data_IF_848739933898
#
_entry.id   IF_848739933898
#
_cell.length_a   1.000
_cell.length_b   1.000
_cell.length_c   1.000
_cell.angle_alpha   90.00
_cell.angle_beta   90.00
_cell.angle_gamma   90.00
#
_symmetry.space_group_name_H-M   'P 1'
#
loop_
_entity.id
_entity.type
_entity.pdbx_description
1 polymer ?
#
# COMPACT_ATOMS: atom_id res chain seq x y z
N UNK A 1 33.48 19.38 15.03
CA UNK A 1 33.39 18.44 16.22
C UNK A 1 32.88 18.53 17.41
N UNK A 2 31.37 18.01 17.46
CA UNK A 2 30.44 18.59 18.32
C UNK A 2 29.07 17.24 18.38
N UNK A 3 29.32 15.87 19.20
CA UNK A 3 28.52 14.80 19.51
C UNK A 3 27.41 15.14 20.90
N UNK A 4 26.45 15.06 20.09
CA UNK A 4 25.49 15.24 20.63
C UNK A 4 24.50 13.80 21.81
N UNK A 5 25.27 14.13 23.05
CA UNK A 5 24.61 12.95 24.10
C UNK A 5 23.07 13.58 24.76
N UNK A 6 22.32 12.40 24.15
CA UNK A 6 21.22 12.46 24.71
C UNK A 6 20.68 11.18 25.13
N UNK A 7 21.17 10.40 25.77
CA UNK A 7 20.39 9.52 26.31
C UNK A 7 20.95 8.60 27.84
N UNK A 8 20.65 9.27 28.91
CA UNK A 8 20.78 8.50 30.13
C UNK A 8 19.41 9.28 31.49
N UNK A 9 18.51 8.56 31.83
CA UNK A 9 17.24 8.44 32.79
C UNK A 9 16.49 9.11 33.14
N UNK A 10 15.43 8.66 33.09
CA UNK A 10 15.18 7.66 33.77
C UNK A 10 13.92 6.55 34.42
N UNK A 11 13.94 5.10 34.86
CA UNK A 11 12.33 4.50 34.86
C UNK A 11 12.82 4.17 36.73
N UNK A 12 12.46 4.45 37.58
CA UNK A 12 12.00 3.59 38.62
C UNK A 12 10.38 3.58 39.01
N UNK A 13 9.98 2.19 39.79
CA UNK A 13 8.48 2.05 39.78
C UNK A 13 8.41 2.28 41.42
N UNK A 14 7.66 2.91 41.86
CA UNK A 14 6.85 3.13 43.26
C UNK A 14 5.52 2.03 43.00
N UNK A 15 5.55 1.76 44.28
CA UNK A 15 4.31 0.90 44.48
C UNK A 15 3.68 1.77 45.32
N UNK A 16 2.30 2.02 45.67
CA UNK A 16 1.39 2.17 46.81
C UNK A 16 0.23 1.71 46.84
N UNK A 17 -0.52 0.76 47.66
CA UNK A 17 -1.96 0.10 47.58
C UNK A 17 -2.89 0.76 48.16
N UNK A 18 -3.93 1.17 48.17
CA UNK A 18 -5.07 1.50 49.28
C UNK A 18 -6.82 1.77 48.96
N UNK A 19 -7.14 1.03 48.87
CA UNK A 19 -8.91 1.28 48.38
C UNK A 19 -9.74 1.20 50.37
N UNK A 20 -10.39 2.00 50.59
CA UNK A 20 -11.56 1.02 50.80
C UNK A 20 -12.89 2.30 50.34
N UNK A 21 -14.06 1.43 50.04
CA UNK A 21 -15.63 1.64 50.62
C UNK A 21 -16.53 3.42 50.76
N UNK A 22 -17.54 3.78 50.53
CA UNK A 22 -18.56 2.58 50.17
C UNK A 22 -19.90 3.41 50.42
N UNK A 23 -21.60 2.99 49.64
CA UNK A 23 -22.76 3.10 49.89
C UNK A 23 -23.68 4.00 49.39
N UNK A 24 -24.95 3.55 48.64
CA UNK A 24 -25.93 2.67 49.25
C UNK A 24 -27.44 3.75 48.75
N UNK A 25 -28.04 2.48 47.81
CA UNK A 25 -29.07 2.57 47.90
C UNK A 25 -29.84 3.15 46.52
N UNK A 26 -30.77 1.53 46.31
CA UNK A 26 -32.39 1.00 46.63
C UNK A 26 -33.40 1.58 46.04
N UNK A 27 -34.19 0.82 45.48
CA UNK A 27 -35.84 0.88 45.28
C UNK A 27 -36.66 0.83 44.14
N UNK A 28 -36.29 -0.70 43.58
CA UNK A 28 -37.89 -1.24 43.74
C UNK A 28 -38.93 -0.27 42.80
N UNK A 29 -39.90 -1.08 42.11
CA UNK A 29 -40.40 -2.65 41.68
C UNK A 29 -41.92 -2.92 41.11
N UNK A 30 -42.02 -3.33 40.26
CA UNK A 30 -43.03 -4.02 39.93
C UNK A 30 -43.85 -3.61 38.51
N UNK A 31 -44.37 -4.54 37.82
CA UNK A 31 -44.76 -5.88 38.04
C UNK A 31 -46.04 -5.91 36.61
N UNK A 32 -45.44 -7.42 35.85
CA UNK A 32 -46.53 -8.01 35.00
C UNK A 32 -47.99 -8.08 34.43
N UNK A 33 -47.69 -8.72 33.22
CA UNK A 33 -48.95 -9.38 32.54
C UNK A 33 -49.29 -8.57 31.14
N UNK A 34 -49.61 -9.41 30.37
CA UNK A 34 -50.31 -10.26 29.06
C UNK A 34 -51.17 -9.28 28.33
N UNK A 35 -51.45 -8.89 27.26
CA UNK A 35 -52.23 -9.94 26.31
C UNK A 35 -51.67 -9.42 24.97
N UNK A 36 -51.98 -10.41 24.03
CA UNK A 36 -52.14 -10.07 21.93
C UNK A 36 -53.15 -8.81 22.11
N UNK A 37 -52.28 -8.49 20.61
CA UNK A 37 -52.88 -9.08 19.26
C UNK A 37 -51.96 -7.93 17.84
N UNK A 38 -51.93 -8.86 17.04
CA UNK A 38 -51.98 -8.05 15.63
C UNK A 38 -50.94 -7.13 15.12
N UNK A 39 -50.64 -7.80 13.57
CA UNK A 39 -50.77 -6.81 12.55
C UNK A 39 -48.73 -6.43 12.54
N UNK A 40 -48.52 -7.22 11.19
CA UNK A 40 -46.80 -6.74 10.08
C UNK A 40 -45.82 -7.52 10.52
N UNK A 41 -45.81 -8.53 9.61
CA UNK A 41 -45.06 -8.89 8.64
C UNK A 41 -43.91 -7.59 8.58
N UNK A 42 -42.34 -8.00 8.11
CA UNK A 42 -42.24 -8.79 7.47
C UNK A 42 -40.72 -8.60 7.72
N UNK A 43 -39.57 -10.00 7.21
CA UNK A 43 -38.16 -10.24 7.16
C UNK A 43 -37.55 -10.82 7.51
N UNK A 44 -37.56 -12.46 7.42
CA UNK A 44 -36.64 -13.27 7.30
C UNK A 44 -37.03 -14.79 6.53
N UNK A 45 -36.01 -14.53 5.35
CA UNK A 45 -35.46 -15.71 4.19
C UNK A 45 -35.57 -15.07 3.00
N UNK A 46 -34.01 -14.94 3.18
CA UNK A 46 -33.67 -15.00 0.90
C UNK A 46 -32.05 -15.87 1.54
N UNK A 47 -31.93 -17.01 1.47
CA UNK A 47 -31.24 -17.92 0.98
C UNK A 47 -31.44 -18.11 -0.26
N UNK A 48 -30.20 -18.28 -1.04
CA UNK A 48 -30.60 -18.90 -2.14
C UNK A 48 -31.33 -19.09 -3.15
N UNK A 49 -30.12 -18.87 -4.81
CA UNK A 49 -30.70 -18.91 -6.22
C UNK A 49 -30.84 -17.17 -6.18
N UNK A 50 -29.45 -16.73 -7.51
CA UNK A 50 -29.81 -16.72 -8.59
C UNK A 50 -28.01 -16.28 -8.84
N UNK A 51 -28.20 -17.34 -9.35
CA UNK A 51 -26.73 -17.32 -10.52
C UNK A 51 -27.62 -16.97 -11.96
N UNK A 52 -26.80 -16.18 -12.79
CA UNK A 52 -27.39 -15.26 -14.17
C UNK A 52 -28.10 -13.99 -13.85
N UNK A 53 -27.13 -13.02 -14.01
CA UNK A 53 -27.62 -12.27 -15.04
C UNK A 53 -26.83 -11.06 -13.90
N UNK A 54 -25.89 -10.42 -14.64
CA UNK A 54 -25.42 -8.96 -15.01
C UNK A 54 -23.65 -9.32 -15.62
N UNK A 55 -23.58 -9.47 -16.88
CA UNK A 55 -22.46 -8.95 -17.71
C UNK A 55 -23.30 -8.29 -18.87
N UNK A 56 -23.30 -7.13 -18.77
CA UNK A 56 -23.04 -5.71 -20.03
C UNK A 56 -22.36 -4.94 -19.13
N UNK A 57 -20.84 -5.09 -19.58
CA UNK A 57 -19.75 -4.22 -19.63
C UNK A 57 -18.70 -4.60 -20.35
N UNK A 58 -18.88 -3.73 -21.12
CA UNK A 58 -17.41 -3.32 -22.35
C UNK A 58 -16.61 -4.55 -22.41
N UNK A 59 -16.53 -5.75 -23.15
CA UNK A 59 -15.58 -6.44 -23.38
C UNK A 59 -14.05 -5.21 -23.44
N UNK A 60 -13.51 -4.41 -22.89
CA UNK A 60 -12.16 -4.31 -23.20
C UNK A 60 -11.06 -5.46 -22.73
N UNK A 61 -10.68 -6.03 -23.82
CA UNK A 61 -9.36 -7.44 -23.17
C UNK A 61 -8.30 -7.08 -23.15
N UNK A 62 -7.51 -6.39 -22.18
CA UNK A 62 -6.62 -6.25 -21.76
C UNK A 62 -5.95 -7.85 -21.55
N UNK A 63 -5.29 -8.29 -22.53
CA UNK A 63 -4.78 -9.71 -22.74
C UNK A 63 -2.92 -9.09 -21.69
N UNK A 64 -2.78 -9.60 -20.50
CA UNK A 64 -1.59 -9.23 -19.85
C UNK A 64 -0.53 -10.59 -20.27
N UNK A 65 0.75 -10.25 -21.28
CA UNK A 65 0.77 -11.24 -21.83
C UNK A 65 2.78 -11.78 -21.14
N UNK A 66 2.78 -12.38 -20.76
CA UNK A 66 4.42 -12.69 -19.84
C UNK A 66 4.98 -13.63 -20.61
N UNK A 67 6.39 -13.22 -21.48
CA UNK A 67 7.24 -14.06 -21.93
C UNK A 67 8.34 -14.54 -21.06
N UNK A 68 9.04 -15.46 -20.91
CA UNK A 68 9.96 -16.24 -20.24
C UNK A 68 10.48 -16.63 -21.36
N UNK A 69 11.62 -16.19 -21.57
CA UNK A 69 13.22 -16.45 -21.81
C UNK A 69 14.13 -16.56 -21.12
N UNK A 70 14.66 -17.71 -21.00
CA UNK A 70 16.07 -18.28 -19.93
C UNK A 70 17.07 -18.37 -20.72
N UNK A 71 17.63 -17.02 -21.11
CA UNK A 71 19.20 -16.50 -20.99
C UNK A 71 20.00 -16.52 -19.71
N UNK A 72 20.90 -17.64 -20.09
CA UNK A 72 21.75 -18.06 -19.02
C UNK A 72 22.55 -17.18 -19.37
N UNK A 73 22.93 -16.02 -18.47
CA UNK A 73 23.93 -14.80 -18.58
C UNK A 73 23.37 -14.00 -17.68
N UNK A 74 24.36 -13.63 -16.36
CA UNK A 74 23.95 -13.24 -15.85
C UNK A 74 23.44 -11.82 -15.49
N UNK A 75 22.11 -11.18 -15.86
CA UNK A 75 22.14 -9.50 -16.13
C UNK A 75 22.89 -9.23 -15.05
N UNK A 76 23.12 -8.11 -15.77
CA UNK A 76 23.76 -6.68 -14.47
C UNK A 76 22.59 -5.77 -13.47
N UNK A 77 22.57 -5.34 -13.13
CA UNK A 77 21.84 -4.77 -11.55
C UNK A 77 21.12 -3.74 -12.37
N UNK A 78 19.71 -3.44 -12.31
CA UNK A 78 19.45 -2.46 -12.82
C UNK A 78 20.14 -0.85 -11.99
N UNK A 79 20.15 -0.19 -13.18
CA UNK A 79 19.98 1.29 -12.60
C UNK A 79 18.51 2.06 -11.98
N UNK A 80 19.11 3.37 -11.78
CA UNK A 80 17.93 4.54 -11.03
C UNK A 80 17.50 3.97 -10.09
N UNK A 81 16.67 5.29 -9.82
CA UNK A 81 15.86 4.68 -8.24
C UNK A 81 14.63 3.91 -8.76
N UNK A 82 14.34 3.36 -7.37
CA UNK A 82 13.81 2.57 -7.29
C UNK A 82 11.72 3.14 -7.63
N UNK A 83 12.12 4.62 -7.38
CA UNK A 83 10.87 5.18 -7.27
C UNK A 83 10.95 6.10 -9.09
N UNK A 84 12.20 6.10 -9.51
CA UNK A 84 12.24 6.90 -11.01
C UNK A 84 11.12 6.15 -12.01
N UNK A 85 11.15 6.66 -12.67
CA UNK A 85 10.04 5.91 -14.18
C UNK A 85 10.79 6.70 -15.59
N UNK A 86 11.83 6.23 -16.33
CA UNK A 86 12.05 6.94 -17.62
C UNK A 86 11.07 6.43 -18.57
N UNK A 87 10.75 7.34 -18.98
CA UNK A 87 9.58 7.79 -19.84
C UNK A 87 10.11 8.08 -21.27
N UNK A 88 10.29 6.78 -22.57
CA UNK A 88 11.37 7.29 -23.75
C UNK A 88 9.83 7.68 -24.56
N UNK A 89 9.94 9.05 -25.18
CA UNK A 89 9.28 9.26 -26.33
C UNK A 89 9.55 9.93 -27.17
N UNK A 90 8.93 10.74 -28.30
CA UNK A 90 9.40 11.76 -29.11
C UNK A 90 8.45 12.83 -28.64
N UNK A 91 8.80 14.04 -28.75
CA UNK A 91 8.01 15.23 -28.01
C UNK A 91 6.73 15.41 -28.82
N UNK A 92 6.65 15.21 -29.52
CA UNK A 92 4.89 15.41 -30.22
C UNK A 92 4.52 14.02 -29.46
N UNK A 93 4.57 12.72 -29.37
CA UNK A 93 4.27 11.65 -28.76
C UNK A 93 3.58 12.02 -27.04
N UNK A 94 4.77 12.47 -26.84
CA UNK A 94 4.71 12.97 -25.05
C UNK A 94 3.90 14.10 -25.30
N UNK A 95 3.65 15.29 -26.23
CA UNK A 95 3.01 16.56 -25.56
C UNK A 95 1.77 15.89 -25.69
N UNK A 96 1.17 14.35 -26.57
CA UNK A 96 -0.40 14.01 -27.28
C UNK A 96 -0.52 13.42 -25.50
N UNK A 97 -0.30 12.46 -25.00
CA UNK A 97 -0.06 11.51 -24.18
C UNK A 97 0.69 11.43 -22.90
N UNK A 98 2.05 12.50 -22.73
CA UNK A 98 2.59 12.23 -21.61
C UNK A 98 2.04 12.70 -20.45
N UNK A 99 1.39 13.90 -20.30
CA UNK A 99 0.86 14.54 -19.27
C UNK A 99 -0.48 13.39 -18.33
N UNK A 100 -1.13 12.88 -19.16
CA UNK A 100 -1.96 11.94 -18.79
C UNK A 100 -1.22 10.48 -18.20
N UNK A 101 -0.27 9.76 -18.80
CA UNK A 101 0.87 8.61 -17.96
C UNK A 101 1.58 9.31 -16.89
N UNK A 102 2.25 10.50 -17.14
CA UNK A 102 2.56 11.24 -15.57
C UNK A 102 1.60 11.53 -14.79
N UNK A 103 0.48 12.25 -14.45
CA UNK A 103 -0.97 12.40 -14.02
C UNK A 103 -1.09 10.73 -13.05
N UNK A 104 -0.95 9.41 -13.83
CA UNK A 104 -1.19 8.24 -13.91
C UNK A 104 -0.56 7.89 -12.67
N UNK A 105 0.91 7.66 -12.86
CA UNK A 105 2.42 7.32 -12.33
C UNK A 105 2.59 8.32 -11.32
N UNK A 106 2.65 9.46 -11.03
CA UNK A 106 3.29 9.97 -10.08
C UNK A 106 1.97 10.40 -9.01
N UNK A 107 1.23 9.49 -8.13
CA UNK A 107 0.59 10.04 -7.20
C UNK A 107 0.61 10.23 -6.33
N UNK A 108 0.16 10.99 -5.70
CA UNK A 108 0.17 11.92 -4.48
C UNK A 108 -0.19 11.10 -3.46
N UNK A 109 1.30 10.95 -2.53
CA UNK A 109 0.68 10.40 -0.73
C UNK A 109 0.65 11.42 -0.25
N UNK A 110 -0.34 11.36 0.24
CA UNK A 110 -0.10 12.28 1.42
C UNK A 110 0.54 12.10 3.05
N UNK A 111 1.79 12.50 3.16
CA UNK A 111 2.51 12.78 4.21
C UNK A 111 2.77 14.42 4.52
N UNK A 112 3.27 14.75 5.66
CA UNK A 112 3.62 15.67 6.12
C UNK A 112 4.02 16.91 4.40
N UNK A 113 4.83 16.48 3.84
CA UNK A 113 4.89 17.05 3.34
C UNK A 113 4.61 16.25 1.87
N UNK A 114 3.77 16.70 0.68
CA UNK A 114 3.49 15.81 -0.43
C UNK A 114 4.36 15.09 -1.22
N UNK A 115 4.12 13.64 -1.53
CA UNK A 115 5.18 12.80 -1.37
C UNK A 115 4.61 12.26 -2.73
N UNK A 116 5.33 12.02 -3.97
CA UNK A 116 4.63 11.26 -5.31
C UNK A 116 5.73 9.53 -5.02
N UNK A 117 4.27 8.27 -5.48
CA UNK A 117 4.75 6.97 -5.59
C UNK A 117 5.79 7.01 -6.76
N UNK A 118 5.73 7.70 -7.93
CA UNK A 118 7.07 7.57 -8.89
C UNK A 118 7.15 8.93 -9.34
N UNK A 119 8.52 9.41 -9.82
CA UNK A 119 8.65 10.52 -10.15
C UNK A 119 8.70 10.06 -11.69
N UNK A 120 8.48 11.03 -12.62
CA UNK A 120 8.33 10.35 -14.37
C UNK A 120 9.27 11.51 -14.83
N UNK A 121 11.00 10.70 -15.29
CA UNK A 121 11.67 11.84 -15.83
C UNK A 121 11.53 11.17 -17.86
N UNK A 122 11.39 12.29 -18.34
CA UNK A 122 11.62 12.01 -20.00
C UNK A 122 12.49 12.12 -20.65
N UNK A 123 13.13 11.29 -21.41
CA UNK A 123 14.27 11.32 -22.39
C UNK A 123 13.81 10.87 -24.01
N UNK A 124 14.56 11.39 -24.67
CA UNK A 124 14.11 11.11 -26.12
C UNK A 124 14.88 9.90 -26.28
N UNK A 125 14.28 9.30 -27.66
CA UNK A 125 14.82 7.90 -27.90
C UNK A 125 16.09 7.72 -28.23
N UNK A 126 16.58 8.51 -28.75
CA UNK A 126 18.32 8.64 -28.58
C UNK A 126 19.10 8.17 -27.89
N UNK A 127 18.50 8.78 -26.77
CA UNK A 127 18.87 8.39 -25.00
C UNK A 127 18.91 6.98 -24.61
N UNK A 128 17.93 5.89 -25.62
CA UNK A 128 17.52 4.96 -25.06
C UNK A 128 18.63 4.01 -24.50
N UNK A 129 19.52 3.83 -25.35
CA UNK A 129 20.79 3.46 -25.32
C UNK A 129 21.61 3.27 -24.00
N UNK A 130 21.41 4.66 -23.81
CA UNK A 130 21.86 4.98 -21.61
C UNK A 130 21.33 4.46 -20.86
N UNK A 131 19.44 4.63 -20.96
CA UNK A 131 18.70 4.63 -19.84
C UNK A 131 18.37 2.89 -20.05
N UNK A 132 18.81 2.05 -20.82
CA UNK A 132 18.40 0.76 -21.30
C UNK A 132 18.11 -0.01 -20.45
N UNK A 133 19.49 0.28 -19.23
CA UNK A 133 19.44 -0.88 -17.99
C UNK A 133 18.79 -0.39 -16.81
N UNK A 134 18.00 0.89 -16.41
CA UNK A 134 16.86 1.53 -15.83
C UNK A 134 16.01 0.35 -15.04
N UNK A 135 15.87 1.05 -13.70
CA UNK A 135 14.80 -0.60 -13.19
C UNK A 135 13.59 -0.34 -13.84
N UNK A 136 12.97 1.52 -14.37
CA UNK A 136 12.25 1.20 -14.29
C UNK A 136 11.72 1.93 -15.67
N UNK A 137 11.21 1.42 -17.30
CA UNK A 137 11.12 1.78 -18.45
C UNK A 137 9.86 1.93 -18.41
N UNK A 138 9.85 3.28 -19.56
CA UNK A 138 7.85 3.47 -20.24
C UNK A 138 8.14 4.01 -21.51
N UNK A 139 7.98 3.18 -22.54
CA UNK A 139 8.37 3.45 -23.54
C UNK A 139 7.03 4.15 -24.41
N UNK A 140 6.57 5.47 -25.31
CA UNK A 140 5.32 5.70 -24.93
C UNK A 140 5.32 6.20 -26.98
N UNK A 141 4.75 5.62 -27.59
CA UNK A 141 5.37 6.11 -29.31
C UNK A 141 3.61 5.63 -29.98
N UNK A 142 3.54 6.51 -31.16
CA UNK A 142 3.06 5.84 -32.09
C UNK A 142 3.76 5.52 -33.22
N UNK A 143 3.07 4.45 -33.77
CA UNK A 143 3.45 4.02 -35.47
C UNK A 143 3.27 4.61 -36.74
N UNK A 144 2.16 5.44 -36.88
CA UNK A 144 2.59 6.42 -38.16
C UNK A 144 3.70 7.77 -38.64
N UNK A 145 4.71 6.82 -37.28
CA UNK A 145 6.26 7.79 -38.30
C UNK A 145 6.89 6.92 -38.51
N UNK A 146 7.75 7.43 -39.26
CA UNK A 146 9.10 6.52 -39.51
C UNK A 146 10.26 6.14 -39.04
N UNK A 147 10.76 7.62 -37.93
CA UNK A 147 11.60 7.30 -37.48
C UNK A 147 11.75 7.65 -35.53
N UNK A 148 12.68 7.81 -35.10
CA UNK A 148 12.22 8.51 -33.82
C UNK A 148 11.90 6.92 -32.61
N UNK A 149 11.16 7.28 -32.21
CA UNK A 149 10.36 6.25 -30.93
C UNK A 149 10.02 4.80 -31.57
N UNK A 150 9.17 5.54 -32.83
CA UNK A 150 8.64 4.42 -34.05
C UNK A 150 9.28 3.47 -34.09
N UNK A 151 10.40 3.95 -34.67
CA UNK A 151 11.92 3.07 -35.15
C UNK A 151 12.68 1.81 -34.20
N UNK A 152 12.91 2.29 -32.89
CA UNK A 152 12.71 1.56 -31.28
C UNK A 152 12.04 0.71 -31.37
N UNK A 153 10.43 1.27 -31.76
CA UNK A 153 9.36 0.02 -31.49
C UNK A 153 9.71 -1.03 -32.24
N UNK A 154 9.90 -0.83 -33.67
CA UNK A 154 9.97 -1.69 -34.79
C UNK A 154 11.15 -2.42 -34.24
N UNK A 155 11.94 -2.14 -33.95
CA UNK A 155 13.61 -2.62 -33.60
C UNK A 155 13.26 -3.90 -32.59
N UNK A 156 12.73 -3.53 -31.89
CA UNK A 156 12.27 -4.44 -30.15
C UNK A 156 10.83 -4.92 -30.24
N UNK A 157 9.97 -4.72 -30.94
CA UNK A 157 9.01 -5.65 -31.59
C UNK A 157 8.92 -6.84 -33.17
N UNK A 158 8.00 -7.77 -32.72
CA UNK A 158 8.04 -8.77 -33.87
C UNK A 158 6.55 -8.33 -34.22
N UNK A 159 6.70 -8.81 -35.78
CA UNK A 159 6.05 -8.23 -37.32
C UNK A 159 4.06 -8.92 -36.21
N UNK A 160 4.09 -9.56 -35.59
CA UNK A 160 2.76 -10.14 -35.01
C UNK A 160 2.07 -9.00 -34.36
N UNK A 161 3.29 -8.43 -33.03
CA UNK A 161 3.10 -7.43 -32.71
C UNK A 161 2.30 -6.20 -33.14
N UNK A 162 3.11 -5.45 -34.22
CA UNK A 162 3.08 -4.35 -34.83
C UNK A 162 2.09 -4.45 -35.69
N UNK A 163 1.62 -5.95 -36.19
CA UNK A 163 0.25 -5.79 -37.11
C UNK A 163 -1.22 -5.97 -36.04
N UNK A 164 -0.56 -6.44 -34.65
CA UNK A 164 -2.06 -6.20 -34.24
C UNK A 164 -1.95 -5.04 -33.46
N UNK A 165 -1.67 -4.11 -33.55
CA UNK A 165 -1.37 -2.27 -33.19
C UNK A 165 -2.17 -1.46 -34.43
N UNK A 166 -1.98 -1.91 -35.59
CA UNK A 166 -2.72 -1.49 -36.77
C UNK A 166 -3.83 -2.07 -36.49
N UNK A 167 -4.26 -3.19 -36.09
CA UNK A 167 -5.86 -3.66 -36.60
C UNK A 167 -6.40 -3.65 -35.02
N UNK A 168 -5.74 -3.24 -33.57
CA UNK A 168 -6.75 -2.92 -32.15
C UNK A 168 -6.37 -1.60 -32.37
N UNK A 169 -5.35 -1.06 -32.99
CA UNK A 169 -5.23 0.60 -32.79
C UNK A 169 -4.41 0.93 -31.58
N UNK A 170 -3.99 0.42 -30.78
CA UNK A 170 -3.23 0.18 -29.35
C UNK A 170 -2.80 -0.37 -28.76
N UNK A 171 -1.39 -1.13 -28.19
CA UNK A 171 -0.89 -2.15 -27.20
C UNK A 171 -0.74 -1.70 -25.93
N UNK A 172 -0.98 -1.90 -24.83
CA UNK A 172 0.17 -1.77 -23.58
C UNK A 172 0.65 -3.66 -23.28
N UNK A 173 2.43 -3.60 -23.56
CA UNK A 173 3.05 -4.63 -23.33
C UNK A 173 4.07 -4.15 -22.48
N UNK A 174 4.15 -5.18 -21.69
CA UNK A 174 5.41 -5.38 -20.54
C UNK A 174 6.57 -6.22 -21.10
N UNK A 175 7.97 -6.45 -20.10
CA UNK A 175 8.86 -7.22 -19.89
C UNK A 175 9.47 -6.94 -18.98
N UNK A 176 9.61 -8.08 -18.02
CA UNK A 176 10.85 -8.01 -17.38
C UNK A 176 12.27 -8.54 -17.39
N UNK A 177 13.23 -7.90 -16.44
CA UNK A 177 14.28 -8.29 -17.09
C UNK A 177 15.34 -8.26 -18.42
N UNK A 178 14.69 -7.58 -19.19
CA UNK A 178 15.08 -7.34 -20.64
C UNK A 178 16.47 -7.33 -20.67
N UNK A 179 17.48 -6.43 -19.96
CA UNK A 179 18.63 -5.80 -19.81
C UNK A 179 19.65 -5.57 -18.50
N UNK A 180 18.59 -5.50 -17.76
CA UNK A 180 19.37 -5.86 -16.14
C UNK A 180 18.46 -6.69 -15.32
N UNK A 181 18.83 -6.88 -14.31
CA UNK A 181 18.07 -7.47 -13.14
C UNK A 181 17.18 -6.71 -12.88
N UNK A 182 15.92 -6.99 -12.35
CA UNK A 182 14.96 -6.32 -11.03
C UNK A 182 13.99 -5.59 -12.26
N UNK A 183 14.44 -5.49 -13.84
CA UNK A 183 14.52 -4.46 -14.83
C UNK A 183 12.56 -4.85 -14.63
N UNK A 184 11.92 -3.68 -14.73
CA UNK A 184 10.79 -3.43 -15.16
C UNK A 184 10.41 -2.49 -16.19
N UNK A 185 10.56 -2.95 -18.14
CA UNK A 185 9.79 -2.30 -18.98
C UNK A 185 8.86 -2.47 -19.56
N UNK A 186 7.80 -1.57 -19.87
CA UNK A 186 6.65 -0.88 -20.33
C UNK A 186 6.41 -0.51 -21.54
N UNK A 187 5.65 -0.83 -22.26
CA UNK A 187 5.22 0.09 -23.86
C UNK A 187 3.79 0.42 -24.12
N UNK A 188 3.42 1.29 -24.06
CA UNK A 188 2.39 1.88 -24.53
C UNK A 188 2.77 2.47 -26.16
N UNK A 189 2.37 1.56 -27.18
CA UNK A 189 2.26 2.04 -28.34
C UNK A 189 0.88 1.76 -28.98
N UNK A 190 0.50 2.64 -29.96
CA UNK A 190 -0.47 3.15 -30.52
C UNK A 190 -0.18 3.48 -32.28
N UNK A 191 -1.74 3.37 -32.44
CA UNK A 191 -1.50 3.63 -34.29
C UNK A 191 -0.93 5.07 -34.83
N UNK A 192 -1.50 5.65 -34.32
CA UNK A 192 -1.19 7.17 -34.27
C UNK A 192 -1.72 7.75 -33.16
N UNK A 193 -1.20 9.38 -33.29
CA UNK A 193 -1.41 10.23 -31.67
C UNK A 193 -3.17 10.28 -31.01
N UNK A 194 -4.02 10.18 -31.80
CA UNK A 194 -5.44 9.98 -31.67
C UNK A 194 -5.51 8.60 -30.61
N UNK A 195 -5.40 7.51 -30.90
CA UNK A 195 -5.40 6.68 -30.40
C UNK A 195 -4.56 6.49 -29.30
N UNK A 196 -3.72 7.09 -29.41
CA UNK A 196 -2.26 7.19 -28.50
C UNK A 196 -2.83 8.17 -26.80
N UNK A 197 -3.63 9.01 -27.17
CA UNK A 197 -3.86 10.15 -26.55
C UNK A 197 -5.42 9.29 -25.80
N UNK A 198 -6.20 8.82 -25.91
CA UNK A 198 -7.31 7.80 -25.64
C UNK A 198 -6.95 6.90 -24.81
N UNK A 199 -5.98 5.89 -25.65
CA UNK A 199 -5.41 5.09 -24.35
C UNK A 199 -4.22 5.32 -23.22
N UNK A 200 -3.54 6.44 -22.90
CA UNK A 200 -3.00 6.94 -22.67
C UNK A 200 -3.88 7.65 -20.98
N UNK A 201 -5.20 7.89 -21.27
CA UNK A 201 -6.13 8.20 -20.67
C UNK A 201 -6.72 6.67 -20.14
N UNK A 202 -7.09 5.68 -20.88
CA UNK A 202 -7.70 4.56 -20.53
C UNK A 202 -6.97 3.66 -19.17
N UNK A 203 -5.91 3.96 -19.97
CA UNK A 203 -5.08 2.77 -19.38
C UNK A 203 -3.78 3.17 -18.55
N UNK A 204 -3.91 4.47 -18.44
CA UNK A 204 -3.05 5.17 -16.83
C UNK A 204 -3.33 4.29 -15.40
N UNK A 205 -4.44 4.10 -15.01
CA UNK A 205 -4.54 2.87 -14.07
C UNK A 205 -3.75 1.76 -13.71
N UNK A 206 -3.96 0.91 -15.00
CA UNK A 206 -3.59 -0.23 -15.36
C UNK A 206 -2.08 -0.31 -15.40
N UNK A 207 -0.98 1.07 -15.94
CA UNK A 207 0.38 0.85 -15.80
C UNK A 207 0.79 1.71 -14.58
N UNK A 208 -0.11 2.45 -13.78
CA UNK A 208 0.38 2.65 -12.87
C UNK A 208 0.89 1.09 -11.71
N UNK A 209 -0.40 0.22 -12.09
CA UNK A 209 -0.46 -0.83 -10.83
C UNK A 209 0.78 -1.84 -11.39
N UNK A 210 1.11 -2.09 -12.80
CA UNK A 210 1.79 -2.70 -13.42
C UNK A 210 3.67 -2.15 -12.69
N UNK A 211 3.73 -0.69 -12.60
CA UNK A 211 4.67 -0.51 -11.98
C UNK A 211 4.84 -0.56 -10.22
N UNK A 212 3.82 -0.19 -9.79
CA UNK A 212 3.47 -0.10 -8.58
C UNK A 212 3.95 -1.90 -7.66
N UNK A 213 2.93 -2.96 -8.54
CA UNK A 213 3.58 -4.14 -8.19
C UNK A 213 5.19 -4.69 -8.51
N UNK A 214 5.78 -4.22 -9.61
CA UNK A 214 7.04 -4.27 -9.66
C UNK A 214 7.93 -3.86 -8.57
N UNK A 215 7.48 -2.59 -8.18
CA UNK A 215 8.23 -1.90 -7.11
C UNK A 215 8.31 -2.77 -5.82
N UNK A 216 7.07 -3.19 -5.54
CA UNK A 216 6.95 -3.87 -4.09
C UNK A 216 7.19 -5.17 -4.04
N UNK A 217 7.52 -5.90 -5.63
CA UNK A 217 8.34 -7.14 -5.55
C UNK A 217 9.63 -7.37 -5.18
N UNK A 218 10.36 -5.85 -5.54
CA UNK A 218 11.83 -5.67 -5.45
C UNK A 218 11.91 -4.51 -3.95
N UNK A 219 11.02 -4.28 -3.41
CA UNK A 219 10.79 -3.47 -2.08
C UNK A 219 10.77 -4.95 -1.14
N UNK A 220 9.57 -5.84 -1.31
CA UNK A 220 9.89 -6.82 -0.77
C UNK A 220 11.06 -8.13 -0.70
N UNK A 221 11.83 -8.10 -1.48
CA UNK A 221 12.89 -8.59 -1.99
C UNK A 221 13.86 -8.04 -1.05
N UNK A 222 14.45 -6.88 -0.85
CA UNK A 222 15.35 -6.29 -0.70
C UNK A 222 14.70 -6.33 1.08
N UNK A 223 13.97 -5.69 1.68
CA UNK A 223 13.59 -5.70 2.87
C UNK A 223 13.97 -7.60 3.58
N UNK A 224 13.71 -8.11 3.29
CA UNK A 224 13.82 -9.39 3.78
C UNK A 224 15.44 -10.16 3.14
N UNK A 225 16.35 -9.23 2.17
CA UNK A 225 17.28 -10.36 2.04
C UNK A 225 18.32 -10.60 3.23
N UNK A 226 18.44 -9.97 4.08
CA UNK A 226 19.15 -10.31 5.21
C UNK A 226 18.31 -11.05 6.20
N UNK A 227 17.26 -11.96 6.00
CA UNK A 227 16.74 -12.36 6.80
C UNK A 227 15.67 -11.84 7.72
N UNK A 228 15.02 -12.70 8.41
CA UNK A 228 13.85 -12.13 9.64
C UNK A 228 14.63 -12.57 10.70
N UNK A 229 13.04 -11.86 11.56
CA UNK A 229 13.85 -12.23 13.38
C UNK A 229 12.61 -13.27 13.89
N UNK A 230 13.05 -14.39 13.37
CA UNK A 230 12.28 -15.52 13.42
C UNK A 230 11.40 -15.75 14.97
N UNK A 231 12.63 -15.50 15.93
CA UNK A 231 12.15 -15.50 17.34
C UNK A 231 11.01 -14.89 17.52
N UNK A 232 10.90 -13.96 17.70
CA UNK A 232 9.80 -12.89 17.22
C UNK A 232 8.41 -13.19 16.64
N UNK A 233 8.58 -14.10 15.60
CA UNK A 233 7.86 -14.39 15.07
C UNK A 233 6.82 -15.17 15.66
N UNK A 234 7.69 -16.44 15.75
CA UNK A 234 7.56 -18.12 16.65
C UNK A 234 7.10 -17.08 18.38
N UNK A 235 7.55 -16.23 18.74
CA UNK A 235 6.61 -15.59 19.94
C UNK A 235 5.33 -15.02 19.73
N UNK A 236 4.90 -13.98 18.58
CA UNK A 236 3.85 -14.08 18.02
C UNK A 236 2.88 -14.72 18.00
N UNK A 237 3.04 -15.52 16.96
CA UNK A 237 2.56 -17.04 17.00
C UNK A 237 2.12 -18.07 18.23
N UNK A 238 2.79 -17.92 19.27
CA UNK A 238 2.72 -19.06 19.81
C UNK A 238 1.56 -18.29 21.01
N UNK A 239 1.92 -16.95 21.26
CA UNK A 239 1.45 -16.19 22.39
C UNK A 239 -0.08 -15.37 21.68
N UNK A 240 0.06 -15.70 20.56
CA UNK A 240 -1.39 -14.81 20.39
C UNK A 240 -2.08 -14.91 18.70
N UNK A 241 -1.76 -16.12 18.74
CA UNK A 241 -2.25 -17.12 17.30
C UNK A 241 -2.10 -16.23 15.90
N UNK A 242 -1.23 -15.58 16.02
CA UNK A 242 -1.35 -14.76 14.33
C UNK A 242 -0.02 -14.26 14.78
N UNK A 243 0.71 -14.15 13.19
CA UNK A 243 2.27 -13.93 13.21
C UNK A 243 2.34 -12.80 12.09
N UNK A 244 3.59 -12.22 12.25
CA UNK A 244 3.80 -10.96 11.17
C UNK A 244 5.34 -11.06 11.01
N UNK A 245 5.63 -11.32 9.65
CA UNK A 245 7.29 -11.56 8.85
C UNK A 245 7.71 -10.21 9.29
N UNK A 246 8.92 -10.34 10.26
CA UNK A 246 9.82 -9.18 10.51
C UNK A 246 11.41 -9.03 9.61
N UNK A 247 11.22 -8.24 9.07
CA UNK A 247 12.47 -7.95 8.40
C UNK A 247 13.66 -7.56 9.18
N UNK A 248 15.04 -8.65 9.24
CA UNK A 248 16.22 -7.87 10.47
C UNK A 248 16.07 -6.06 11.19
N UNK A 249 16.69 -6.31 12.05
CA UNK A 249 16.70 -5.09 12.74
C UNK A 249 15.12 -4.70 13.26
N UNK A 250 14.41 -4.94 13.16
CA UNK A 250 12.37 -4.60 13.69
C UNK A 250 12.60 -5.28 15.62
N UNK A 251 12.52 -4.78 16.29
CA UNK A 251 12.52 -5.40 17.67
C UNK A 251 11.14 -4.90 18.24
N UNK A 252 10.78 -6.19 18.87
CA UNK A 252 9.61 -5.97 19.80
C UNK A 252 9.47 -5.36 21.03
N UNK A 253 9.14 -3.95 21.04
CA UNK A 253 8.99 -3.04 22.38
C UNK A 253 8.42 -3.09 22.96
N UNK A 254 6.77 -3.69 23.15
CA UNK A 254 5.82 -4.36 24.03
C UNK A 254 4.99 -5.30 23.62
N UNK A 255 4.46 -6.53 24.61
CA UNK A 255 3.78 -7.56 24.14
C UNK A 255 3.15 -8.51 25.15
N UNK A 256 1.72 -7.54 24.80
CA UNK A 256 1.03 -7.85 26.02
C UNK A 256 -0.49 -8.26 25.49
N UNK A 257 -1.23 -8.89 26.24
CA UNK A 257 -2.89 -8.99 26.05
C UNK A 257 -3.50 -7.50 24.74
N UNK A 258 -3.97 -8.02 24.03
CA UNK A 258 -4.85 -6.85 23.45
C UNK A 258 -3.35 -6.01 22.64
N UNK A 259 -2.11 -6.33 23.08
CA UNK A 259 -1.87 -5.05 21.92
C UNK A 259 0.21 -5.42 21.97
N UNK A 260 0.45 -5.33 20.71
CA UNK A 260 1.78 -5.60 20.36
C UNK A 260 2.12 -4.49 19.83
N UNK A 261 3.32 -4.24 20.00
CA UNK A 261 4.12 -3.15 19.07
C UNK A 261 5.84 -3.66 18.88
N UNK A 262 5.68 -3.41 18.01
CA UNK A 262 7.66 -3.66 16.89
C UNK A 262 7.93 -2.25 16.19
N UNK A 263 9.09 -2.08 16.36
CA UNK A 263 9.49 -1.04 16.19
C UNK A 263 11.03 -1.39 15.10
N UNK A 264 11.21 -0.27 14.30
CA UNK A 264 12.87 -0.62 13.57
C UNK A 264 13.44 1.39 13.66
N UNK A 265 13.84 1.36 14.52
CA UNK A 265 14.83 2.52 14.97
C UNK A 265 15.34 3.23 13.64
N UNK A 266 16.29 2.94 12.89
CA UNK A 266 16.95 3.33 11.94
C UNK A 266 16.29 3.48 10.31
N UNK A 267 15.40 4.33 9.40
CA UNK A 267 15.42 4.73 10.73
C UNK A 267 13.90 4.81 11.43
N UNK A 268 13.19 5.61 11.77
CA UNK A 268 12.18 5.50 12.80
C UNK A 268 11.09 4.96 12.22
N UNK A 269 10.60 3.56 12.31
CA UNK A 269 9.01 3.13 12.15
C UNK A 269 8.43 1.88 12.85
N UNK A 270 7.50 2.12 12.74
CA UNK A 270 6.83 0.56 13.89
C UNK A 270 5.29 0.23 13.33
N UNK A 271 5.26 -0.43 13.67
CA UNK A 271 3.93 -1.27 13.56
C UNK A 271 3.45 -1.50 14.66
N UNK A 272 1.94 -1.60 14.74
CA UNK A 272 0.82 -2.04 16.11
C UNK A 272 -0.38 -3.06 15.35
N UNK A 273 0.17 -3.89 16.47
CA UNK A 273 -1.25 -4.67 16.29
C UNK A 273 -1.95 -4.44 17.67
N UNK A 274 -3.36 -4.50 17.28
CA UNK A 274 -4.55 -4.27 18.61
C UNK A 274 -5.66 -5.37 18.61
N UNK A 275 -6.20 -6.09 19.46
CA UNK A 275 -7.09 -6.71 19.40
C UNK A 275 -7.80 -6.61 20.84
N UNK A 276 -9.33 -6.62 20.24
CA UNK A 276 -10.34 -6.43 21.59
C UNK A 276 -11.36 -7.20 20.89
N UNK A 277 -12.91 -6.24 21.98
CA UNK A 277 -14.11 -6.26 21.77
C UNK A 277 -14.31 -5.69 20.42
N UNK A 278 -15.38 -6.28 19.42
CA UNK A 278 -16.01 -5.98 18.29
C UNK A 278 -16.85 -4.41 18.57
N UNK A 279 -16.81 -3.49 18.24
CA UNK A 279 -17.78 -2.35 17.79
C UNK A 279 -18.88 -3.41 16.83
N UNK A 280 -20.17 -2.68 17.36
CA UNK A 280 -21.23 -2.96 16.04
C UNK A 280 -21.41 -2.37 14.73
N UNK A 281 -20.45 -1.36 14.32
CA UNK A 281 -20.25 -0.90 13.56
C UNK A 281 -18.85 -1.05 13.24
N UNK A 282 -17.66 -1.31 12.58
CA UNK A 282 -16.63 -1.15 12.24
C UNK A 282 -16.48 -0.14 10.86
N UNK A 283 -16.26 1.15 11.48
CA UNK A 283 -16.09 2.32 10.19
C UNK A 283 -14.88 3.31 10.32
N UNK A 284 -14.66 4.21 9.48
CA UNK A 284 -13.60 4.81 10.43
C UNK A 284 -13.57 5.83 10.90
N UNK A 285 -14.30 6.20 11.69
CA UNK A 285 -15.19 6.70 12.59
C UNK A 285 -14.48 6.12 14.15
N UNK A 286 -14.92 5.10 14.48
CA UNK A 286 -14.29 3.80 15.05
C UNK A 286 -12.88 3.53 15.22
N UNK A 287 -12.59 3.36 13.63
CA UNK A 287 -11.18 2.81 13.55
C UNK A 287 -9.86 3.89 13.90
N UNK A 288 -10.41 5.52 13.81
CA UNK A 288 -9.77 6.97 14.16
C UNK A 288 -9.85 6.73 15.40
N UNK A 289 -10.84 6.45 16.64
CA UNK A 289 -11.03 6.99 17.64
C UNK A 289 -10.22 5.92 18.37
N UNK A 290 -10.22 4.78 18.08
CA UNK A 290 -9.13 3.89 18.81
C UNK A 290 -8.26 3.80 18.84
N UNK A 291 -7.84 4.28 17.55
CA UNK A 291 -6.30 4.56 16.99
C UNK A 291 -5.65 6.12 18.20
N UNK A 292 -6.62 6.55 18.05
CA UNK A 292 -6.06 8.14 19.17
C UNK A 292 -6.40 7.87 20.17
N UNK A 293 -7.31 6.74 21.07
CA UNK A 293 -6.78 6.32 22.17
C UNK A 293 -5.53 5.20 22.56
N UNK A 294 -5.46 4.65 21.65
CA UNK A 294 -4.14 3.65 21.63
C UNK A 294 -2.76 4.77 21.48
N UNK A 295 -3.24 5.80 20.50
CA UNK A 295 -1.93 6.86 20.79
C UNK A 295 -1.93 7.37 22.28
N UNK A 296 -2.82 7.70 22.86
CA UNK A 296 -3.07 8.63 24.07
C UNK A 296 -2.19 7.64 25.58
N UNK A 297 -2.27 6.17 25.30
CA UNK A 297 -1.95 4.99 26.06
C UNK A 297 -0.35 4.46 25.70
N UNK A 298 0.03 4.13 24.52
CA UNK A 298 1.05 4.11 24.45
C UNK A 298 2.22 4.86 23.05
N UNK A 299 1.68 5.93 23.17
CA UNK A 299 2.57 6.93 22.53
C UNK A 299 2.48 7.81 22.55
N UNK A 300 2.19 8.43 23.51
CA UNK A 300 2.43 9.93 24.80
C UNK A 300 1.37 10.78 24.20
N UNK A 301 -0.24 10.43 23.29
CA UNK A 301 -0.48 11.51 22.44
C UNK A 301 -0.61 11.59 21.63
N UNK A 302 0.35 11.02 20.75
CA UNK A 302 0.09 10.65 19.65
C UNK A 302 -1.53 10.44 19.08
N UNK A 303 -1.44 11.52 17.97
CA UNK A 303 -3.18 11.46 17.55
C UNK A 303 -3.18 11.46 15.73
N UNK A 304 -4.23 11.10 15.17
CA UNK A 304 -4.20 11.71 13.71
C UNK A 304 -5.15 13.28 13.51
N UNK A 305 -4.38 13.71 12.45
CA UNK A 305 -4.53 15.07 12.06
C UNK A 305 -6.05 14.93 11.40
N UNK A 306 -7.21 15.18 11.57
CA UNK A 306 -8.65 14.91 11.09
C UNK A 306 -8.77 15.32 9.08
N UNK A 307 -7.79 16.59 9.11
CA UNK A 307 -8.07 17.41 7.57
C UNK A 307 -6.99 16.69 6.95
N UNK A 308 -6.60 15.66 7.12
CA UNK A 308 -5.87 14.76 6.05
C UNK A 308 -6.01 13.35 6.38
N UNK A 309 -6.86 12.98 6.81
CA UNK A 309 -7.34 11.55 6.75
C UNK A 309 -7.82 11.04 5.48
N UNK A 310 -8.11 10.06 5.00
CA UNK A 310 -8.37 9.56 3.97
C UNK A 310 -9.24 7.82 4.39
N UNK A 311 -10.48 7.86 4.18
CA UNK A 311 -10.97 6.44 4.63
C UNK A 311 -10.79 5.44 3.12
N UNK A 312 -10.53 3.96 3.23
CA UNK A 312 -10.89 3.81 2.02
C UNK A 312 -11.41 2.06 2.67
N UNK A 313 -12.33 1.49 1.95
CA UNK A 313 -12.85 -0.03 2.00
C UNK A 313 -11.56 -1.14 1.23
N UNK A 314 -10.83 -1.91 1.95
CA UNK A 314 -10.09 -2.71 1.49
C UNK A 314 -10.42 -4.21 1.90
N UNK A 315 -9.26 -4.99 1.54
CA UNK A 315 -9.27 -6.28 1.65
C UNK A 315 -7.97 -6.16 2.86
N UNK A 316 -7.60 -6.75 3.99
CA UNK A 316 -6.27 -6.96 4.74
C UNK A 316 -6.47 -7.87 5.51
N UNK A 317 -5.36 -9.43 5.18
CA UNK A 317 -5.28 -10.64 5.66
C UNK A 317 -6.17 -11.28 5.37
N UNK A 318 -6.89 -11.39 3.31
CA UNK A 318 -8.10 -12.04 3.36
C UNK A 318 -8.94 -11.62 3.78
N UNK A 319 -9.65 -10.75 4.26
CA UNK A 319 -11.05 -9.97 4.86
C UNK A 319 -11.04 -8.99 4.44
N UNK A 320 -12.76 -8.46 4.34
CA UNK A 320 -12.99 -7.07 4.28
C UNK A 320 -12.32 -6.06 5.49
N UNK A 321 -12.14 -5.26 5.28
CA UNK A 321 -11.13 -4.02 5.89
C UNK A 321 -11.55 -2.56 6.00
N UNK A 322 -11.58 -2.02 6.79
CA UNK A 322 -11.26 -0.56 6.63
C UNK A 322 -9.91 0.49 6.56
N UNK A 323 -9.70 0.83 5.57
CA UNK A 323 -7.88 1.58 5.54
C UNK A 323 -8.47 3.19 6.28
N UNK A 324 -7.80 3.26 7.13
CA UNK A 324 -7.29 4.70 7.02
C UNK A 324 -5.88 5.03 6.78
N UNK A 325 -5.57 6.39 5.74
CA UNK A 325 -4.14 6.76 5.69
C UNK A 325 -4.21 8.34 6.19
N UNK A 326 -3.26 9.00 6.75
CA UNK A 326 -3.14 10.11 7.04
C UNK A 326 -1.98 10.58 7.84
N UNK A 327 -1.83 11.76 8.57
CA UNK A 327 -0.73 12.35 9.02
C UNK A 327 -1.22 12.26 10.68
N UNK A 328 0.14 11.61 11.37
CA UNK A 328 -0.23 11.14 12.91
C UNK A 328 0.81 12.68 13.25
N UNK A 329 -0.25 13.49 14.45
CA UNK A 329 1.17 14.54 14.98
C UNK A 329 0.69 13.79 16.41
N UNK A 330 2.13 14.44 17.42
CA UNK A 330 2.27 14.52 18.75
C UNK A 330 2.32 16.14 19.14
N UNK A 331 1.62 16.70 20.01
CA UNK A 331 1.55 18.20 20.21
C UNK A 331 3.01 18.26 21.53
N UNK A 332 3.08 17.55 21.98
CA UNK A 332 3.73 17.51 22.97
C UNK A 332 5.49 17.54 22.41
N UNK A 333 5.83 16.58 21.74
CA UNK A 333 6.84 16.50 20.67
C UNK A 333 7.19 17.59 19.68
N UNK A 334 5.98 18.25 18.93
CA UNK A 334 6.06 18.95 17.97
C UNK A 334 6.27 17.91 17.06
N UNK A 335 5.76 16.39 16.78
CA UNK A 335 6.70 15.73 15.80
C UNK A 335 5.25 15.34 15.11
N UNK A 336 5.40 14.57 13.93
CA UNK A 336 4.34 14.10 13.18
C UNK A 336 5.08 13.76 11.94
N UNK A 337 4.37 12.38 10.93
CA UNK A 337 4.80 11.56 10.21
C UNK A 337 3.64 10.91 9.50
N UNK A 338 3.64 10.09 8.48
CA UNK A 338 2.37 9.56 7.52
C UNK A 338 2.11 8.46 8.63
N UNK A 339 1.03 7.63 8.36
CA UNK A 339 0.68 6.31 9.00
C UNK A 339 -0.48 5.51 7.71
N UNK A 340 -0.78 3.99 7.85
CA UNK A 340 -1.59 3.39 7.46
C UNK A 340 -2.25 3.12 8.82
N UNK A 341 -3.41 2.29 8.98
CA UNK A 341 -4.33 1.79 9.74
C UNK A 341 -5.20 0.77 9.20
N UNK A 342 -5.31 -0.45 9.26
CA UNK A 342 -6.22 -1.49 8.52
C UNK A 342 -6.89 -1.85 10.07
N UNK A 343 -8.62 -1.56 10.05
CA UNK A 343 -9.48 -1.93 10.72
C UNK A 343 -10.17 -3.61 10.03
N UNK A 344 -10.32 -4.59 10.77
CA UNK A 344 -11.03 -5.76 10.28
C UNK A 344 -11.49 -6.51 11.60
N UNK A 345 -12.25 -6.87 11.32
CA UNK A 345 -12.97 -8.27 12.01
C UNK A 345 -12.74 -9.74 11.67
N UNK A 346 -12.25 -10.23 13.29
CA UNK A 346 -11.74 -11.75 12.87
C UNK A 346 -12.12 -12.21 14.21
N UNK A 347 -12.80 -13.34 14.03
CA UNK A 347 -13.97 -14.23 15.29
C UNK A 347 -14.51 -13.46 16.02
N UNK A 348 -15.26 -12.44 16.34
CA UNK A 348 -16.08 -11.66 17.16
C UNK A 348 -15.06 -10.98 17.78
N UNK A 349 -13.90 -10.61 17.30
CA UNK A 349 -12.69 -9.56 17.45
C UNK A 349 -12.65 -8.33 16.55
N UNK A 350 -12.47 -7.26 16.90
CA UNK A 350 -11.78 -6.27 16.01
C UNK A 350 -10.24 -6.32 16.54
N UNK A 351 -9.88 -6.68 15.36
CA UNK A 351 -8.45 -6.00 14.58
C UNK A 351 -7.77 -4.67 14.60
N UNK A 352 -6.67 -4.12 14.83
CA UNK A 352 -6.17 -2.50 14.31
C UNK A 352 -4.77 -3.26 13.44
N UNK A 353 -4.15 -3.35 12.77
CA UNK A 353 -2.65 -3.17 12.32
C UNK A 353 -2.81 -1.67 11.65
N UNK A 354 -1.72 -1.10 12.32
CA UNK A 354 -1.44 0.16 12.33
C UNK A 354 0.26 0.38 11.73
N UNK A 355 0.42 1.08 10.93
CA UNK A 355 1.93 1.40 10.44
C UNK A 355 2.37 3.16 10.89
N UNK A 356 3.07 3.01 10.98
CA UNK A 356 4.17 4.91 11.04
C UNK A 356 5.48 5.07 11.19
N UNK A 357 5.29 5.85 10.34
CA UNK A 357 6.61 6.54 10.41
C UNK A 357 6.96 7.53 10.92
N UNK A 358 8.55 7.97 11.31
CA UNK A 358 9.14 9.53 12.07
C UNK A 358 10.44 9.76 11.09
N UNK A 359 10.51 10.28 10.22
CA UNK A 359 11.97 10.57 9.44
C UNK A 359 11.66 12.04 9.00
N UNK A 360 12.15 12.74 9.69
CA UNK A 360 12.48 14.16 9.65
C UNK A 360 13.46 14.48 8.70
N UNK A 361 13.44 15.76 7.42
CA UNK A 361 14.59 16.09 6.87
C UNK A 361 14.54 14.80 5.32
N UNK A 362 13.63 13.82 5.43
CA UNK A 362 14.05 13.02 4.18
C UNK A 362 12.50 12.86 4.18
N UNK A 363 12.56 12.23 2.06
CA UNK A 363 11.54 11.46 2.20
C UNK A 363 10.82 10.24 3.03
N UNK A 364 9.42 10.02 2.95
CA UNK A 364 9.11 9.12 4.26
C UNK A 364 8.31 8.35 3.36
N UNK A 365 7.64 8.45 2.01
CA UNK A 365 6.63 7.22 1.31
C UNK A 365 7.80 6.02 1.17
N UNK A 366 9.32 5.95 0.80
CA UNK A 366 9.79 4.79 0.40
C UNK A 366 9.72 3.96 2.07
N UNK A 367 9.76 4.22 3.01
CA UNK A 367 9.55 4.16 4.59
C UNK A 367 8.09 3.59 4.74
N UNK A 368 7.51 4.31 4.54
CA UNK A 368 5.98 3.80 5.26
C UNK A 368 5.51 2.69 4.19
N UNK A 369 5.69 3.08 2.59
CA UNK A 369 5.53 1.71 1.58
C UNK A 369 6.66 0.58 2.63
N UNK A 370 7.67 0.26 3.23
CA UNK A 370 8.68 -0.41 3.63
C UNK A 370 7.85 -1.41 4.73
N UNK A 371 7.51 -0.30 5.63
CA UNK A 371 6.59 -0.55 7.08
C UNK A 371 5.27 -1.28 6.83
N UNK A 372 4.73 -0.58 5.61
CA UNK A 372 3.14 -1.25 5.27
C UNK A 372 3.21 -2.60 4.73
N UNK A 373 4.15 -3.25 4.07
CA UNK A 373 4.49 -4.39 3.01
C UNK A 373 4.80 -5.22 4.26
N UNK A 374 5.27 -5.04 5.46
CA UNK A 374 5.98 -5.97 6.75
C UNK A 374 4.40 -6.11 7.32
N UNK A 375 3.67 -4.95 7.57
CA UNK A 375 2.23 -4.69 7.86
C UNK A 375 1.57 -6.15 7.20
N UNK A 376 1.58 -5.99 6.14
CA UNK A 376 0.07 -6.53 4.95
C UNK A 376 1.03 -8.43 5.31
N UNK A 377 2.09 -8.53 5.58
CA UNK A 377 2.38 -9.45 6.26
C UNK A 377 1.48 -10.77 7.24
N UNK A 378 0.70 -9.70 7.72
CA UNK A 378 -0.19 -10.27 8.85
C UNK A 378 -0.96 -11.52 8.81
N UNK A 379 -0.99 -12.48 9.75
CA UNK A 379 -1.28 -13.43 9.33
C UNK A 379 -2.08 -14.61 10.47
N UNK A 380 -3.45 -14.92 10.63
CA UNK A 380 -3.86 -15.88 11.58
C UNK A 380 -2.70 -17.35 11.35
N UNK A 381 -2.59 -17.86 12.46
CA UNK A 381 -2.27 -19.40 12.12
C UNK A 381 -3.22 -20.13 11.74
N UNK A 382 -2.99 -20.85 10.99
CA UNK A 382 -3.83 -21.79 10.55
C UNK A 382 -3.62 -23.52 11.39
#
# INVERSE_FOLDING_TARGET
MGRSAWARRAFRPGREEGVPSAGSGIGRSGGCRSSDNSTGSQFLAFVDGRKEEIVKVMRCRILIIVWALSGCGRLPEGGGGLHEVVAVADSEDWASAGELVRGALERVVRTPQEEKVFIVRIEPPEKFGFFRRWRNILLIARLDTPEGTADLVRSLLGRRVLKRIEDEGAVLGFRRDVWARDQFFCALVARDGEALREKAGEWGDAIFRMFEKALEERLSGWIYRHGEERGAEDMLRSRFGWSLRLPRGYRVERAGEGFVWVRKRTPERWIFVWWGDAPDTLDGAWLRAQRDNIGARYYNGDRVVPQWLKEEAVEFAGRPAVRLSGIWENPRFVAGGPFRCYGFQHEGRAYIVDVAVFVPGATKEPYLRQVDLVARSFSFVR
#
